data_IF_855374069019
#
_entry.id   IF_855374069019
#
_cell.length_a   1.000
_cell.length_b   1.000
_cell.length_c   1.000
_cell.angle_alpha   90.00
_cell.angle_beta   90.00
_cell.angle_gamma   90.00
#
_symmetry.space_group_name_H-M   'P 1'
#
loop_
_entity.id
_entity.type
_entity.pdbx_description
1 polymer ?
#
# COMPACT_ATOMS: atom_id res chain seq x y z
N UNK A 1 15.24 -26.24 -2.10
CA UNK A 1 13.65 -26.00 -2.50
C UNK A 1 13.52 -26.48 -3.35
N UNK A 2 12.11 -27.51 -3.24
CA UNK A 2 11.42 -28.66 -4.47
C UNK A 2 11.09 -27.06 -5.70
N UNK A 3 10.97 -26.59 -5.20
CA UNK A 3 10.57 -25.41 -6.61
C UNK A 3 11.31 -24.23 -6.93
N UNK A 4 12.89 -24.43 -5.66
CA UNK A 4 14.05 -23.73 -5.96
C UNK A 4 13.93 -22.34 -5.34
N UNK A 5 12.91 -22.11 -4.40
CA UNK A 5 12.78 -20.77 -3.56
C UNK A 5 14.06 -20.62 -3.06
N UNK A 6 15.39 -19.77 -2.86
CA UNK A 6 16.39 -19.54 -2.23
C UNK A 6 16.37 -18.41 -1.66
N UNK A 7 16.54 -18.20 -0.09
CA UNK A 7 16.57 -17.17 0.26
C UNK A 7 17.40 -17.14 1.60
N UNK A 8 17.55 -15.74 1.68
CA UNK A 8 18.81 -15.75 3.21
C UNK A 8 18.41 -16.18 4.21
N UNK A 9 19.42 -15.80 5.30
CA UNK A 9 19.28 -16.76 6.60
C UNK A 9 18.62 -16.14 7.89
N UNK A 10 17.41 -14.85 7.47
CA UNK A 10 16.96 -14.36 8.28
C UNK A 10 15.94 -15.12 9.00
N UNK A 11 15.85 -16.68 9.55
CA UNK A 11 14.39 -16.72 10.66
C UNK A 11 13.37 -15.98 10.63
N UNK A 12 11.71 -16.54 10.12
CA UNK A 12 10.93 -15.78 10.13
C UNK A 12 10.92 -14.59 9.49
N UNK A 13 11.69 -14.26 8.74
CA UNK A 13 11.30 -12.94 8.04
C UNK A 13 12.03 -12.62 6.60
N UNK A 14 12.58 -13.92 6.30
CA UNK A 14 13.45 -14.26 5.21
C UNK A 14 13.26 -13.40 3.74
N UNK A 15 13.80 -13.03 3.27
CA UNK A 15 13.52 -12.32 2.00
C UNK A 15 14.18 -13.68 0.79
N UNK A 16 13.45 -13.71 -0.24
CA UNK A 16 14.05 -13.97 -1.42
C UNK A 16 14.58 -13.95 -2.26
N UNK A 17 15.66 -14.43 -2.55
CA UNK A 17 16.71 -14.02 -3.50
C UNK A 17 16.78 -14.60 -4.98
N UNK A 18 16.29 -15.76 -4.76
CA UNK A 18 16.34 -16.20 -6.13
C UNK A 18 15.33 -17.34 -6.35
N UNK A 19 14.63 -17.35 -7.29
CA UNK A 19 13.21 -18.77 -7.36
C UNK A 19 13.51 -18.73 -9.16
N UNK A 20 14.09 -20.24 -8.72
CA UNK A 20 14.40 -21.42 -10.15
C UNK A 20 13.12 -21.72 -11.21
N UNK A 21 11.92 -22.49 -10.33
CA UNK A 21 10.56 -22.70 -10.83
C UNK A 21 11.05 -23.96 -11.96
N UNK A 22 12.33 -24.51 -12.26
CA UNK A 22 12.48 -25.69 -13.13
C UNK A 22 11.02 -26.98 -13.18
N UNK A 23 11.34 -27.35 -11.59
CA UNK A 23 10.28 -28.28 -11.69
C UNK A 23 8.68 -27.97 -12.13
N UNK A 24 8.37 -26.60 -11.66
CA UNK A 24 6.62 -25.97 -11.87
C UNK A 24 6.66 -26.36 -13.61
N UNK A 25 7.56 -25.83 -14.05
CA UNK A 25 7.85 -25.82 -16.08
C UNK A 25 7.59 -26.87 -16.36
N UNK A 26 8.09 -28.41 -16.22
CA UNK A 26 8.31 -29.44 -16.53
C UNK A 26 6.79 -30.26 -16.44
N UNK A 27 6.07 -29.39 -14.71
CA UNK A 27 4.73 -30.41 -14.59
C UNK A 27 4.28 -29.29 -15.36
N UNK A 28 4.11 -28.45 -15.81
CA UNK A 28 3.40 -27.44 -16.94
C UNK A 28 3.08 -28.07 -17.73
N UNK A 29 4.35 -28.26 -18.44
CA UNK A 29 5.03 -29.07 -19.77
C UNK A 29 4.24 -30.25 -20.16
N UNK A 30 4.00 -31.14 -18.83
CA UNK A 30 3.54 -32.56 -18.73
C UNK A 30 1.78 -32.31 -18.35
N UNK A 31 1.33 -30.75 -18.77
CA UNK A 31 -0.30 -30.29 -18.56
C UNK A 31 -0.76 -30.66 -17.07
N UNK A 32 0.29 -30.92 -16.31
CA UNK A 32 -0.52 -30.82 -14.79
C UNK A 32 -0.77 -29.67 -14.05
N UNK A 33 -1.08 -29.63 -13.32
CA UNK A 33 -1.62 -28.26 -12.19
C UNK A 33 -0.94 -28.63 -11.19
N UNK A 34 1.25 -27.29 -11.06
CA UNK A 34 1.29 -27.71 -10.11
C UNK A 34 0.94 -27.09 -8.87
N UNK A 35 0.78 -27.86 -7.46
CA UNK A 35 0.41 -26.95 -6.05
C UNK A 35 1.89 -26.97 -5.23
N UNK A 36 1.91 -25.57 -4.95
CA UNK A 36 2.98 -25.14 -3.98
C UNK A 36 3.25 -24.49 -2.71
N UNK A 37 3.76 -25.41 -1.74
CA UNK A 37 3.35 -24.65 -0.36
C UNK A 37 4.37 -23.56 -0.53
N UNK A 38 3.32 -22.90 -0.52
CA UNK A 38 3.61 -21.07 -0.10
C UNK A 38 4.69 -21.06 1.27
N UNK A 39 5.06 -19.55 1.77
CA UNK A 39 5.56 -19.20 2.84
C UNK A 39 7.34 -19.75 2.96
N UNK A 40 7.66 -20.26 2.01
CA UNK A 40 8.46 -21.51 2.50
C UNK A 40 9.39 -21.29 1.43
N UNK A 41 11.00 -20.90 1.85
CA UNK A 41 12.32 -21.24 0.94
C UNK A 41 13.22 -22.11 1.79
N UNK A 42 14.39 -22.23 1.15
CA UNK A 42 15.81 -22.60 1.87
C UNK A 42 16.66 -21.60 2.00
N UNK A 43 17.46 -21.66 2.76
CA UNK A 43 18.69 -20.71 2.74
C UNK A 43 19.71 -20.97 2.42
N UNK A 44 20.20 -19.85 1.59
CA UNK A 44 22.13 -20.57 1.19
C UNK A 44 22.70 -21.53 1.90
N UNK A 45 22.60 -21.76 3.27
CA UNK A 45 23.14 -22.22 4.57
C UNK A 45 22.51 -24.13 4.25
N UNK A 46 21.56 -24.29 3.48
CA UNK A 46 20.63 -25.39 3.12
C UNK A 46 19.24 -25.58 4.25
N UNK A 47 19.08 -24.52 5.15
CA UNK A 47 18.23 -24.32 6.26
C UNK A 47 17.00 -24.26 5.85
N UNK A 48 15.60 -24.54 6.40
CA UNK A 48 14.06 -24.28 6.10
C UNK A 48 13.69 -22.87 6.43
N UNK A 49 13.68 -21.70 5.65
CA UNK A 49 13.09 -20.34 6.17
C UNK A 49 11.53 -20.17 5.84
N UNK A 50 11.32 -18.91 6.52
CA UNK A 50 9.97 -18.71 5.99
C UNK A 50 9.75 -17.73 5.93
N UNK A 51 9.05 -17.06 5.13
CA UNK A 51 9.71 -15.48 4.28
C UNK A 51 8.40 -14.60 5.28
N UNK A 52 7.82 -14.85 6.72
CA UNK A 52 6.92 -14.14 7.15
C UNK A 52 5.64 -13.64 6.94
N UNK A 53 4.96 -12.97 7.35
CA UNK A 53 3.50 -12.22 7.69
C UNK A 53 3.31 -11.93 5.69
N UNK A 54 2.34 -12.84 4.97
CA UNK A 54 2.57 -12.18 3.76
C UNK A 54 3.19 -13.12 2.93
N UNK A 55 3.96 -14.00 3.07
CA UNK A 55 4.77 -15.08 2.78
C UNK A 55 4.08 -16.10 1.56
N UNK A 56 3.40 -16.45 1.69
CA UNK A 56 2.19 -17.06 0.81
C UNK A 56 2.02 -16.22 -0.61
N UNK A 57 1.41 -14.90 -0.27
CA UNK A 57 1.25 -13.71 -1.98
C UNK A 57 2.68 -13.42 -2.39
N UNK A 58 3.55 -13.36 -1.53
CA UNK A 58 5.13 -13.22 -2.18
C UNK A 58 5.43 -14.52 -2.92
N UNK A 59 5.62 -15.29 -2.29
CA UNK A 59 5.76 -17.22 -3.14
C UNK A 59 5.00 -17.25 -4.47
N UNK A 60 3.59 -16.88 -4.50
CA UNK A 60 3.00 -16.76 -5.49
C UNK A 60 3.73 -15.70 -6.76
N UNK A 61 3.95 -14.45 -5.90
CA UNK A 61 4.48 -13.15 -7.14
C UNK A 61 5.59 -14.12 -7.53
N UNK A 62 6.12 -14.08 -6.80
CA UNK A 62 7.84 -14.38 -7.31
C UNK A 62 8.03 -15.71 -7.74
N UNK A 63 7.02 -16.79 -7.74
CA UNK A 63 7.08 -17.70 -9.04
C UNK A 63 6.19 -17.17 -10.35
N UNK A 64 4.93 -16.52 -10.25
CA UNK A 64 4.76 -15.75 -11.15
C UNK A 64 5.60 -15.13 -11.89
N UNK A 65 6.75 -14.34 -11.08
CA UNK A 65 8.15 -13.44 -12.15
C UNK A 65 9.10 -14.61 -12.89
N UNK A 66 9.16 -15.93 -11.72
CA UNK A 66 9.92 -16.69 -12.18
C UNK A 66 9.58 -17.81 -13.11
N UNK A 67 8.29 -17.66 -13.63
CA UNK A 67 7.75 -18.72 -14.72
C UNK A 67 7.02 -17.78 -16.01
N UNK A 68 7.65 -16.01 -15.90
CA UNK A 68 6.79 -15.20 -17.12
C UNK A 68 5.64 -15.57 -17.32
N UNK A 69 4.93 -15.41 -15.75
CA UNK A 69 2.99 -15.86 -16.20
C UNK A 69 2.37 -14.50 -16.69
N UNK A 70 1.02 -14.59 -17.40
CA UNK A 70 0.75 -13.33 -17.69
C UNK A 70 0.02 -12.22 -16.44
N UNK A 71 -0.16 -13.55 -15.40
CA UNK A 71 -0.69 -12.69 -14.17
C UNK A 71 -0.39 -13.44 -12.94
N UNK A 72 -0.58 -12.76 -11.56
CA UNK A 72 -0.47 -13.75 -10.27
C UNK A 72 -1.82 -13.48 -9.62
N UNK A 73 -3.03 -14.08 -9.63
CA UNK A 73 -4.53 -14.23 -9.00
C UNK A 73 -4.09 -14.27 -7.41
N UNK A 74 -4.61 -13.82 -6.51
CA UNK A 74 -4.48 -13.46 -5.09
C UNK A 74 -6.02 -13.74 -4.17
N UNK A 75 -6.40 -15.28 -4.54
CA UNK A 75 -7.79 -15.24 -4.08
C UNK A 75 -8.03 -15.24 -2.18
N UNK A 76 -8.71 -14.51 -2.12
CA UNK A 76 -9.25 -13.97 -0.36
C UNK A 76 -10.32 -14.62 -0.12
N UNK A 77 -10.69 -13.85 0.98
CA UNK A 77 -12.09 -13.65 1.28
C UNK A 77 -12.57 -12.25 1.17
N UNK A 78 -11.87 -11.28 0.55
CA UNK A 78 -12.31 -9.79 0.05
C UNK A 78 -12.44 -9.79 -1.12
N UNK A 79 -13.69 -9.62 -1.44
CA UNK A 79 -13.88 -9.10 -3.30
C UNK A 79 -13.28 -8.24 -3.97
N UNK A 80 -11.74 -7.24 -3.52
CA UNK A 80 -11.52 -7.03 -4.23
C UNK A 80 -10.44 -5.59 -3.04
N UNK A 81 -9.65 -4.85 -3.58
CA UNK A 81 -9.13 -3.59 -2.91
C UNK A 81 -10.84 -2.46 -2.75
N UNK A 82 -10.86 -1.65 -1.85
CA UNK A 82 -11.74 -0.69 -1.86
C UNK A 82 -11.35 0.49 -1.47
N UNK A 83 -11.96 1.83 -1.87
CA UNK A 83 -11.89 3.11 -1.45
C UNK A 83 -12.01 3.56 0.26
N UNK A 84 -12.65 2.78 0.95
CA UNK A 84 -12.13 2.37 2.08
C UNK A 84 -12.49 1.12 2.64
N UNK A 85 -12.60 0.94 3.83
CA UNK A 85 -12.64 -0.40 4.82
C UNK A 85 -14.08 -0.06 4.86
N UNK A 86 -15.16 -1.09 3.82
CA UNK A 86 -16.28 -1.03 3.94
C UNK A 86 -17.09 -1.34 5.05
N UNK A 87 -16.26 -2.03 6.43
CA UNK A 87 -16.88 -2.26 7.66
C UNK A 87 -16.88 -1.19 8.13
N UNK A 88 -16.33 0.27 8.04
CA UNK A 88 -16.24 1.26 8.97
C UNK A 88 -16.89 2.74 8.12
N UNK A 89 -16.87 2.19 6.43
CA UNK A 89 -17.40 3.17 5.46
C UNK A 89 -18.38 2.40 4.45
N UNK A 90 -19.86 1.91 4.91
CA UNK A 90 -20.71 1.13 3.91
C UNK A 90 -20.18 1.37 2.82
N UNK A 91 -20.75 2.92 2.48
CA UNK A 91 -20.24 3.27 0.34
C UNK A 91 -19.25 3.08 0.35
N UNK A 92 -18.15 2.52 0.75
CA UNK A 92 -16.86 2.28 0.34
C UNK A 92 -17.15 1.66 -1.34
N UNK A 93 -16.72 1.61 -2.34
CA UNK A 93 -16.30 0.96 -3.33
C UNK A 93 -15.09 0.58 -3.77
N UNK A 94 -15.68 -0.78 -4.33
CA UNK A 94 -14.74 -1.60 -4.91
C UNK A 94 -13.43 -0.72 -6.29
N UNK A 95 -12.68 -0.47 -6.25
CA UNK A 95 -10.96 -0.14 -7.06
C UNK A 95 -11.13 -1.02 -8.07
N UNK A 96 -11.74 -0.97 -9.49
CA UNK A 96 -11.45 -2.19 -10.33
C UNK A 96 -9.82 -2.01 -10.94
N UNK A 97 -9.24 -1.04 -10.41
CA UNK A 97 -7.73 -1.48 -11.19
C UNK A 97 -6.84 -0.44 -10.38
N UNK A 98 -5.79 -0.69 -10.00
CA UNK A 98 -4.41 0.40 -8.67
C UNK A 98 -3.51 0.22 -9.36
N UNK A 99 -2.65 1.45 -9.45
CA UNK A 99 -1.35 0.93 -9.84
C UNK A 99 -0.38 0.36 -8.70
N UNK A 100 0.40 -0.30 -9.22
CA UNK A 100 1.69 -0.86 -8.31
C UNK A 100 1.84 0.46 -6.88
N UNK A 101 2.02 1.61 -7.15
CA UNK A 101 2.51 2.79 -6.34
C UNK A 101 1.50 3.02 -5.39
N UNK A 102 0.14 3.48 -5.83
CA UNK A 102 -1.16 3.22 -5.24
C UNK A 102 -1.36 2.02 -4.09
N UNK A 103 -1.36 0.96 -4.51
CA UNK A 103 -1.11 -0.40 -3.70
C UNK A 103 -0.76 -0.16 -2.84
N UNK A 104 1.26 0.05 -2.78
CA UNK A 104 1.91 0.19 -2.62
C UNK A 104 1.88 1.02 -0.85
N UNK A 105 1.04 1.92 -1.27
CA UNK A 105 0.97 3.05 -0.18
C UNK A 105 0.02 3.06 0.53
N UNK A 106 -1.43 1.98 0.16
CA UNK A 106 -2.41 1.53 0.48
C UNK A 106 -2.02 0.45 1.54
N UNK A 107 -1.32 -0.31 1.36
CA UNK A 107 -0.53 -1.44 1.90
C UNK A 107 0.00 -0.99 3.23
N UNK A 108 1.14 -0.65 3.50
CA UNK A 108 1.74 0.61 4.32
C UNK A 108 1.26 1.23 4.84
N UNK A 109 0.03 2.64 4.50
CA UNK A 109 -0.35 2.83 5.11
C UNK A 109 -1.75 2.05 5.99
N UNK A 110 -1.74 0.91 5.90
CA UNK A 110 -2.71 0.05 6.83
C UNK A 110 -3.85 -0.94 6.04
N UNK A 111 -4.22 -1.24 4.70
CA UNK A 111 -4.30 -1.93 3.93
C UNK A 111 -4.20 -3.46 4.18
N UNK A 112 -5.42 -4.08 4.41
CA UNK A 112 -4.32 -5.58 4.79
C UNK A 112 -4.89 -6.67 3.45
N UNK A 113 -5.57 -6.15 2.80
CA UNK A 113 -5.84 -7.01 1.37
C UNK A 113 -5.08 -7.51 0.90
N UNK A 114 -3.83 -6.48 0.37
CA UNK A 114 -1.91 -7.74 -0.10
C UNK A 114 -1.36 -7.08 1.06
N UNK A 115 -0.40 -8.00 1.04
CA UNK A 115 0.81 -8.14 1.76
C UNK A 115 2.07 -7.28 0.81
N UNK A 116 2.36 -6.16 1.95
CA UNK A 116 3.23 -4.84 1.31
C UNK A 116 4.17 -5.77 0.42
N UNK A 117 4.79 -7.19 0.88
CA UNK A 117 6.39 -7.55 -0.08
C UNK A 117 5.74 -8.12 -1.49
N UNK A 118 4.92 -8.61 -1.37
CA UNK A 118 4.37 -9.36 -2.48
C UNK A 118 3.57 -8.25 -3.85
N UNK A 119 3.33 -6.86 -3.12
CA UNK A 119 3.26 -5.71 -4.30
C UNK A 119 4.48 -5.31 -4.48
N UNK A 120 5.09 -5.08 -3.22
CA UNK A 120 6.99 -4.81 -3.96
C UNK A 120 7.51 -5.65 -5.23
N UNK A 121 7.61 -7.15 -5.03
CA UNK A 121 8.27 -7.90 -5.82
C UNK A 121 7.36 -7.85 -6.98
N UNK A 122 5.83 -7.89 -7.22
CA UNK A 122 5.59 -8.06 -8.18
C UNK A 122 5.23 -6.38 -9.14
N UNK A 123 5.92 -5.35 -8.40
CA UNK A 123 5.93 -3.91 -8.95
C UNK A 123 7.80 -3.97 -10.11
N UNK A 124 8.38 -4.69 -9.21
CA UNK A 124 9.86 -4.90 -9.70
C UNK A 124 10.12 -5.69 -10.49
N UNK A 125 9.40 -6.51 -10.48
CA UNK A 125 9.39 -7.71 -11.54
C UNK A 125 8.00 -7.44 -12.81
N UNK A 126 7.07 -6.30 -13.02
CA UNK A 126 6.07 -6.16 -13.56
C UNK A 126 5.12 -7.12 -13.91
N UNK A 127 4.77 -7.63 -12.43
CA UNK A 127 3.66 -8.99 -12.35
C UNK A 127 2.52 -8.62 -12.02
N UNK A 128 1.61 -8.64 -13.14
CA UNK A 128 0.16 -7.85 -12.78
C UNK A 128 -0.56 -8.92 -11.79
N UNK A 129 -0.74 -8.48 -10.73
CA UNK A 129 -1.63 -8.89 -9.51
C UNK A 129 -2.92 -8.79 -9.56
N UNK A 130 -3.79 -10.09 -9.62
CA UNK A 130 -5.35 -9.86 -9.46
C UNK A 130 -6.19 -10.14 -7.95
N UNK A 131 -6.85 -9.69 -7.55
CA UNK A 131 -7.23 -9.60 -6.08
C UNK A 131 -8.52 -9.94 -6.40
N UNK A 132 -9.10 -10.96 -5.85
CA UNK A 132 -10.09 -11.81 -6.23
C UNK A 132 -10.68 -12.42 -4.62
N UNK A 133 -12.30 -12.12 -4.85
CA UNK A 133 -12.83 -13.53 -3.63
C UNK A 133 -12.85 -14.63 -4.20
N UNK A 134 -12.66 -16.14 -3.16
CA UNK A 134 -12.63 -17.38 -3.28
C UNK A 134 -14.41 -17.64 -3.03
N UNK A 135 -15.07 -17.06 -2.76
CA UNK A 135 -16.72 -16.99 -2.48
C UNK A 135 -17.33 -16.28 -3.88
N UNK A 136 -16.89 -15.72 -4.51
CA UNK A 136 -17.84 -15.11 -5.23
C UNK A 136 -17.03 -15.19 -6.90
N UNK A 137 -17.56 -14.92 -8.08
CA UNK A 137 -17.35 -14.82 -9.64
C UNK A 137 -16.95 -13.68 -9.78
N UNK A 138 -17.35 -12.60 -9.16
CA UNK A 138 -16.81 -11.05 -9.08
C UNK A 138 -14.92 -10.88 -9.80
N UNK A 139 -14.76 -9.77 -10.75
CA UNK A 139 -13.93 -9.90 -11.33
C UNK A 139 -12.92 -9.58 -10.53
N UNK A 140 -13.18 -8.49 -9.25
CA UNK A 140 -12.39 -8.21 -8.05
C UNK A 140 -11.73 -6.90 -8.80
N UNK A 141 -10.08 -6.73 -8.21
CA UNK A 141 -9.23 -5.66 -8.48
C UNK A 141 -7.85 -6.04 -9.22
N UNK A 142 -7.53 -5.38 -10.28
CA UNK A 142 -6.51 -5.55 -11.05
C UNK A 142 -5.47 -4.40 -10.15
N UNK A 143 -4.24 -4.92 -9.92
CA UNK A 143 -2.89 -4.12 -9.32
C UNK A 143 -1.79 -4.58 -10.68
N UNK A 144 -1.54 -3.46 -11.29
CA UNK A 144 -0.75 -3.47 -12.52
C UNK A 144 0.40 -2.13 -12.66
N UNK A 145 1.25 -2.41 -13.75
CA UNK A 145 2.02 -1.15 -13.91
C UNK A 145 1.34 -0.05 -15.04
N UNK A 146 2.07 1.41 -14.62
CA UNK A 146 1.42 2.34 -15.34
C UNK A 146 1.36 2.12 -16.93
N UNK A 147 1.61 1.80 -17.80
CA UNK A 147 2.27 1.01 -19.42
C UNK A 147 1.02 0.41 -19.45
N UNK A 148 0.22 -0.82 -18.43
CA UNK A 148 -0.77 -1.71 -18.71
C UNK A 148 -1.91 -1.37 -19.38
N UNK A 149 -2.73 -2.37 -20.05
CA UNK A 149 -3.57 -2.41 -21.27
C UNK A 149 -4.85 -1.97 -20.58
N UNK A 150 -4.63 -2.57 -19.29
CA UNK A 150 -5.75 -2.13 -17.79
C UNK A 150 -6.13 -0.82 -17.73
N UNK A 151 -4.69 0.05 -17.73
CA UNK A 151 -4.33 1.71 -17.48
C UNK A 151 -5.04 2.20 -18.57
N UNK A 152 -4.46 1.99 -19.91
CA UNK A 152 -4.42 2.84 -21.16
C UNK A 152 -5.88 3.19 -21.26
N UNK A 153 -6.78 5.03 -20.67
CA UNK A 153 -7.69 5.57 -21.10
C UNK A 153 -8.27 5.85 -19.78
N UNK A 154 -7.49 5.01 -18.44
CA UNK A 154 -8.55 5.77 -17.02
C UNK A 154 -7.89 6.78 -17.25
N UNK A 155 -8.94 8.18 -16.59
CA UNK A 155 -8.35 9.12 -15.60
C UNK A 155 -7.82 8.91 -14.57
N UNK A 156 -6.47 9.55 -14.00
CA UNK A 156 -6.21 9.06 -12.82
C UNK A 156 -7.17 9.84 -11.92
N UNK A 157 -7.72 8.87 -10.77
CA UNK A 157 -8.10 9.77 -9.52
C UNK A 157 -7.70 10.69 -8.91
N UNK A 158 -7.92 11.62 -8.36
CA UNK A 158 -7.03 12.49 -7.56
C UNK A 158 -6.82 12.18 -6.50
N UNK A 159 -7.62 11.15 -5.41
CA UNK A 159 -7.24 9.90 -4.38
C UNK A 159 -8.18 8.50 -4.57
N UNK A 160 -7.65 7.93 -4.56
CA UNK A 160 -7.92 6.63 -5.10
C UNK A 160 -8.38 5.78 -3.59
N UNK A 161 -7.91 6.21 -2.43
CA UNK A 161 -8.69 5.88 -1.10
C UNK A 161 -8.45 6.44 0.12
N UNK A 162 -8.92 6.08 1.30
CA UNK A 162 -8.73 6.42 2.57
C UNK A 162 -8.33 5.19 3.42
N UNK A 163 -7.71 5.13 3.58
CA UNK A 163 -6.96 4.24 4.47
C UNK A 163 -6.83 4.15 6.04
N UNK A 164 -7.01 3.13 7.26
CA UNK A 164 -7.05 3.66 8.47
C UNK A 164 -5.97 2.59 9.06
N UNK A 165 -5.44 2.89 10.04
CA UNK A 165 -4.76 1.65 11.12
C UNK A 165 -4.58 2.30 12.51
N UNK A 166 -5.37 1.35 13.18
CA UNK A 166 -5.30 1.57 14.75
C UNK A 166 -4.60 0.90 15.62
N UNK A 167 -3.68 0.23 14.75
CA UNK A 167 -2.88 -1.50 15.31
C UNK A 167 -1.34 -0.38 15.54
N UNK A 168 -0.82 0.31 15.36
CA UNK A 168 0.14 1.55 16.07
C UNK A 168 0.37 2.07 17.22
N UNK A 169 1.33 2.19 17.80
CA UNK A 169 1.50 3.19 18.95
C UNK A 169 2.26 4.30 18.61
N UNK A 170 2.19 5.18 19.32
CA UNK A 170 3.26 6.63 19.32
C UNK A 170 4.11 6.66 20.37
N UNK A 171 5.13 7.03 19.98
CA UNK A 171 6.39 6.96 21.07
C UNK A 171 7.12 8.30 20.38
N UNK A 172 7.62 8.70 21.53
CA UNK A 172 7.79 10.87 21.29
C UNK A 172 9.40 10.62 22.42
N UNK A 173 10.34 11.04 22.16
CA UNK A 173 11.23 11.46 22.91
C UNK A 173 11.09 12.82 22.33
N UNK A 174 10.96 13.78 23.94
CA UNK A 174 11.06 15.46 23.64
C UNK A 174 12.59 15.53 24.07
N UNK A 175 12.68 16.86 23.59
CA UNK A 175 13.56 17.63 23.49
C UNK A 175 15.58 16.77 22.93
N UNK A 176 15.55 16.31 22.69
CA UNK A 176 16.83 15.57 22.01
C UNK A 176 17.70 16.35 21.29
N UNK A 177 19.31 16.80 21.77
CA UNK A 177 20.02 17.67 20.95
C UNK A 177 20.17 17.25 19.59
N UNK A 178 19.67 18.57 19.04
CA UNK A 178 19.65 18.63 17.35
C UNK A 178 21.05 18.37 16.92
N UNK A 179 21.96 16.99 16.84
CA UNK A 179 23.13 17.03 16.66
C UNK A 179 23.47 16.05 15.80
N UNK A 180 24.19 15.48 14.75
CA UNK A 180 24.86 14.63 13.75
C UNK A 180 24.22 13.34 14.61
N UNK A 181 24.11 12.14 14.49
CA UNK A 181 24.20 10.70 14.99
C UNK A 181 22.54 10.46 15.79
N UNK A 182 22.39 11.47 16.58
CA UNK A 182 21.05 11.24 17.63
C UNK A 182 19.90 10.44 16.87
N UNK A 183 19.50 10.49 15.73
CA UNK A 183 18.44 9.81 15.69
C UNK A 183 18.92 8.32 15.15
N UNK A 184 20.48 8.12 14.38
CA UNK A 184 21.20 7.10 13.77
C UNK A 184 20.92 6.41 15.35
N UNK A 185 21.79 6.50 16.22
CA UNK A 185 21.46 5.93 17.62
C UNK A 185 20.29 5.46 17.99
N UNK A 186 18.96 6.25 18.12
CA UNK A 186 17.79 5.79 18.37
C UNK A 186 17.35 4.35 17.27
N UNK A 187 17.12 4.76 16.24
CA UNK A 187 16.88 3.88 15.03
C UNK A 187 17.36 2.72 14.96
N UNK A 188 18.66 2.72 14.96
CA UNK A 188 19.86 1.65 14.70
C UNK A 188 19.62 0.52 15.87
N UNK A 189 19.48 1.29 17.40
CA UNK A 189 18.99 0.48 18.71
C UNK A 189 17.97 -0.57 18.51
N UNK A 190 16.59 0.70 17.64
CA UNK A 190 15.28 0.13 17.77
C UNK A 190 15.57 -1.29 16.61
N UNK A 191 16.35 -0.86 15.31
CA UNK A 191 16.31 -1.89 14.24
C UNK A 191 17.38 -3.38 14.76
N UNK A 192 17.98 -3.03 15.64
CA UNK A 192 18.89 -4.17 16.18
C UNK A 192 18.09 -4.99 17.30
N UNK A 193 16.91 -4.55 17.54
CA UNK A 193 16.06 -5.26 18.60
C UNK A 193 14.73 -5.82 17.78
N UNK A 194 14.57 -5.60 15.96
CA UNK A 194 13.78 -6.01 14.78
C UNK A 194 12.24 -5.67 15.30
N UNK A 195 12.35 -4.19 15.62
CA UNK A 195 11.08 -3.26 16.08
C UNK A 195 11.13 -2.68 14.26
N UNK A 196 10.06 -3.01 13.93
CA UNK A 196 9.79 -2.05 12.36
C UNK A 196 9.10 -0.89 12.92
N UNK A 197 9.66 0.35 12.98
CA UNK A 197 9.34 1.81 12.72
C UNK A 197 8.52 2.36 11.40
N UNK A 198 7.19 2.92 11.49
CA UNK A 198 6.79 3.17 10.67
C UNK A 198 6.61 4.75 10.36
N UNK A 199 5.88 5.57 11.05
CA UNK A 199 5.85 7.26 10.82
C UNK A 199 7.10 7.34 11.37
N UNK A 200 7.75 8.39 11.01
CA UNK A 200 8.49 9.27 11.83
C UNK A 200 8.58 10.66 11.96
N UNK A 201 8.39 11.24 12.52
CA UNK A 201 8.30 12.79 12.41
C UNK A 201 9.54 13.87 13.84
N UNK A 202 9.56 14.31 12.82
CA UNK A 202 11.15 15.46 13.33
C UNK A 202 10.93 16.97 13.05
N UNK A 203 10.93 18.10 13.39
CA UNK A 203 10.45 18.87 13.16
C UNK A 203 11.87 19.84 13.11
N UNK A 204 12.03 21.38 12.91
CA UNK A 204 12.91 21.71 12.92
C UNK A 204 13.32 22.58 14.51
N UNK A 205 14.40 21.93 15.07
CA UNK A 205 15.11 22.29 15.89
C UNK A 205 14.85 23.91 16.88
N UNK A 206 14.60 24.05 18.18
CA UNK A 206 14.76 25.69 18.65
C UNK A 206 15.10 25.24 19.83
N UNK A 207 15.52 26.28 19.96
CA UNK A 207 16.90 25.97 21.22
C UNK A 207 18.09 25.30 21.15
N UNK A 208 18.15 24.65 19.94
CA UNK A 208 19.53 23.45 19.88
C UNK A 208 18.77 22.33 20.40
N UNK A 209 17.52 21.96 20.26
CA UNK A 209 16.61 20.57 20.66
C UNK A 209 15.54 20.89 20.08
N UNK A 210 15.19 19.30 19.52
CA UNK A 210 14.06 19.32 18.72
C UNK A 210 13.39 17.77 19.45
N UNK A 211 12.06 17.52 19.29
CA UNK A 211 11.37 16.16 19.28
C UNK A 211 11.28 15.40 18.36
N UNK A 212 11.30 13.40 18.88
CA UNK A 212 11.34 13.05 17.82
C UNK A 212 10.28 11.51 18.20
N UNK A 213 9.62 12.31 17.52
CA UNK A 213 7.93 10.99 17.49
C UNK A 213 8.07 9.94 16.04
N UNK A 214 7.51 9.00 16.58
CA UNK A 214 7.53 7.95 15.59
C UNK A 214 6.13 6.62 16.34
N UNK A 215 6.01 6.28 15.46
CA UNK A 215 4.96 5.25 15.18
C UNK A 215 5.91 4.14 15.56
N UNK A 216 5.46 2.57 16.30
CA UNK A 216 5.12 0.85 15.82
C UNK A 216 4.03 0.13 16.27
N UNK A 217 4.02 -0.97 15.40
CA UNK A 217 2.92 -1.92 16.08
C UNK A 217 2.89 -1.84 17.70
N UNK A 218 1.57 -1.69 18.05
CA UNK A 218 1.47 -2.16 19.31
C UNK A 218 2.00 -3.19 19.99
N UNK A 219 2.13 -4.29 19.18
CA UNK A 219 2.81 -5.70 19.29
C UNK A 219 4.47 -5.39 20.39
N UNK A 220 5.18 -4.48 19.86
CA UNK A 220 6.29 -3.88 19.80
C UNK A 220 6.49 -2.92 20.65
N UNK A 221 5.70 -2.67 21.26
CA UNK A 221 5.78 -1.20 22.30
C UNK A 221 6.75 -1.80 23.46
N UNK A 222 6.48 -2.91 23.94
CA UNK A 222 7.27 -3.77 25.40
C UNK A 222 8.28 -3.68 25.06
N UNK A 223 8.99 -4.30 23.82
CA UNK A 223 10.30 -4.21 23.40
C UNK A 223 11.19 -3.18 23.09
N UNK A 224 10.53 -1.68 22.26
CA UNK A 224 10.71 -0.56 21.97
C UNK A 224 10.65 0.12 22.78
N UNK A 225 9.38 0.63 24.38
CA UNK A 225 9.40 1.82 25.20
C UNK A 225 10.82 1.26 26.17
N UNK A 226 11.67 0.17 26.54
CA UNK A 226 12.82 0.15 27.04
C UNK A 226 13.97 1.01 26.66
N UNK A 227 14.05 0.53 25.22
CA UNK A 227 15.43 0.83 23.97
C UNK A 227 15.45 2.68 24.01
N UNK A 228 13.94 3.13 24.11
CA UNK A 228 13.74 4.12 23.52
C UNK A 228 13.95 5.29 25.02
N UNK A 229 13.28 4.79 26.26
CA UNK A 229 14.04 5.25 27.58
C UNK A 229 15.15 5.26 28.02
N UNK A 230 16.23 3.90 27.44
CA UNK A 230 17.75 3.94 27.92
C UNK A 230 17.99 4.98 26.73
N UNK A 231 17.79 5.31 25.79
CA UNK A 231 18.59 6.04 24.52
C UNK A 231 17.61 7.49 24.92
N UNK A 232 16.83 8.03 25.38
CA UNK A 232 16.48 9.32 25.93
C UNK A 232 17.37 10.02 27.30
N UNK A 233 17.60 9.05 28.34
CA UNK A 233 18.59 8.78 28.65
C UNK A 233 20.13 9.45 29.04
N UNK A 234 20.65 8.91 27.62
CA UNK A 234 22.03 8.91 27.06
C UNK A 234 21.95 9.97 26.67
N UNK A 235 20.74 10.44 25.83
CA UNK A 235 20.75 11.74 24.88
C UNK A 235 20.73 12.88 26.22
N UNK A 236 19.98 12.72 27.13
CA UNK A 236 19.78 13.60 28.51
C UNK A 236 18.58 14.29 27.65
N UNK A 237 17.60 13.68 27.44
CA UNK A 237 16.30 13.99 26.39
C UNK A 237 15.65 14.41 27.49
N UNK A 238 14.49 15.44 27.46
CA UNK A 238 13.63 16.00 28.54
C UNK A 238 12.56 15.02 28.45
N UNK A 239 12.31 13.53 28.36
CA UNK A 239 11.17 12.65 28.50
C UNK A 239 10.98 11.82 26.88
N UNK A 240 10.50 10.83 27.75
CA UNK A 240 9.59 9.79 26.65
C UNK A 240 8.42 9.74 26.51
N UNK A 241 7.48 9.73 25.80
CA UNK A 241 6.09 9.80 26.26
C UNK A 241 5.68 8.38 24.96
N UNK A 242 4.58 7.90 25.34
CA UNK A 242 3.84 6.98 24.81
C UNK A 242 2.10 6.63 24.81
N UNK A 243 1.70 6.32 23.21
CA UNK A 243 -0.13 6.70 23.50
C UNK A 243 -0.25 5.64 22.10
N UNK A 244 -1.30 4.84 22.72
CA UNK A 244 -1.21 3.57 22.37
C UNK A 244 -3.21 3.96 21.76
N UNK A 245 -3.24 5.31 22.20
CA UNK A 245 -4.57 5.77 21.75
C UNK A 245 -4.77 6.74 20.97
N UNK A 246 -4.05 6.27 19.33
CA UNK A 246 -3.92 6.66 18.48
C UNK A 246 -4.45 5.80 17.22
N UNK A 247 -4.76 6.41 16.14
CA UNK A 247 -5.21 6.11 14.64
C UNK A 247 -4.59 6.88 13.80
N UNK A 248 -3.63 6.49 12.71
CA UNK A 248 -2.77 6.81 11.50
C UNK A 248 -4.53 6.75 10.30
N UNK A 249 -4.63 7.98 9.78
CA UNK A 249 -5.64 7.95 8.84
C UNK A 249 -5.04 8.88 7.12
N UNK A 250 -4.78 8.01 6.56
CA UNK A 250 -4.36 7.99 5.21
C UNK A 250 -5.26 8.16 3.94
N UNK A 251 -4.66 9.56 3.02
CA UNK A 251 -5.63 9.73 1.81
C UNK A 251 -4.31 9.11 0.98
N UNK A 252 -4.55 8.52 -0.13
CA UNK A 252 -3.85 7.97 -1.09
C UNK A 252 -3.93 8.34 -2.58
N UNK A 253 -3.24 8.47 -3.97
CA UNK A 253 -3.94 8.48 -4.39
C UNK A 253 -2.64 9.32 -5.54
N UNK A 254 -2.47 8.63 -7.01
CA UNK A 254 -1.86 9.19 -7.83
C UNK A 254 -1.76 10.50 -8.01
N UNK A 255 -2.76 11.13 -8.42
CA UNK A 255 -3.14 12.55 -8.37
C UNK A 255 -2.77 13.15 -7.81
N UNK A 256 -2.53 13.24 -6.75
CA UNK A 256 -2.04 13.83 -5.85
C UNK A 256 -0.66 15.16 -5.79
N UNK A 257 -0.01 14.57 -6.82
CA UNK A 257 1.33 14.70 -6.95
C UNK A 257 1.13 16.26 -8.37
N UNK A 258 0.01 16.62 -8.98
CA UNK A 258 -0.71 17.29 -9.84
C UNK A 258 -1.64 18.12 -9.30
N UNK A 259 -2.33 17.51 -8.58
CA UNK A 259 -3.57 18.58 -7.72
C UNK A 259 -3.64 19.18 -6.15
N UNK A 260 -2.97 20.34 -6.07
CA UNK A 260 -2.73 21.39 -5.50
C UNK A 260 -3.48 21.52 -4.97
N UNK A 261 -3.90 21.16 -2.75
CA UNK A 261 -5.21 21.28 -2.16
C UNK A 261 -5.69 20.20 -1.50
N UNK A 262 -5.14 19.21 -2.13
CA UNK A 262 -5.79 17.94 -1.48
C UNK A 262 -5.31 17.97 -0.01
N UNK A 263 -4.05 18.39 0.68
CA UNK A 263 -4.03 18.29 1.83
C UNK A 263 -5.06 19.67 2.70
N UNK A 264 -5.06 20.70 2.57
CA UNK A 264 -6.07 21.62 2.60
C UNK A 264 -7.16 21.45 2.81
N UNK A 265 -7.75 20.96 2.05
CA UNK A 265 -8.78 19.98 2.01
C UNK A 265 -9.43 19.05 2.92
N UNK A 266 -8.16 17.98 2.99
CA UNK A 266 -8.10 17.03 3.92
C UNK A 266 -8.20 17.60 5.52
N UNK A 267 -7.10 18.45 5.48
CA UNK A 267 -7.32 19.46 7.35
C UNK A 267 -8.68 20.35 7.46
N UNK A 268 -9.33 21.11 6.58
CA UNK A 268 -9.95 21.47 6.62
C UNK A 268 -11.36 20.28 6.76
N UNK A 269 -11.63 19.44 6.49
CA UNK A 269 -12.66 18.53 6.66
C UNK A 269 -12.69 17.69 8.03
N UNK A 270 -11.39 17.82 8.97
CA UNK A 270 -11.09 17.04 9.61
C UNK A 270 -10.89 17.94 10.92
N UNK A 271 -10.84 19.25 10.53
CA UNK A 271 -11.32 20.81 11.91
C UNK A 271 -12.55 21.14 11.68
N UNK A 272 -13.46 20.90 10.87
CA UNK A 272 -15.28 21.17 10.56
C UNK A 272 -15.36 19.28 11.40
N UNK A 273 -15.25 18.63 11.51
CA UNK A 273 -15.71 17.50 12.58
C UNK A 273 -14.96 17.33 13.54
N UNK A 274 -14.39 18.82 13.48
CA UNK A 274 -13.90 18.36 15.74
C UNK A 274 -12.75 17.13 15.82
N UNK A 275 -12.23 16.98 14.73
CA UNK A 275 -11.11 16.05 14.65
C UNK A 275 -10.03 17.10 14.92
N UNK A 276 -8.79 16.86 15.88
CA UNK A 276 -7.29 17.23 16.24
C UNK A 276 -6.79 16.03 15.53
N UNK A 277 -5.90 17.09 14.77
CA UNK A 277 -4.45 16.35 14.17
C UNK A 277 -3.17 16.60 15.16
N UNK A 278 -2.89 15.32 15.32
CA UNK A 278 -1.44 14.97 16.02
C UNK A 278 -0.29 14.88 15.50
N UNK A 279 0.03 14.34 14.47
CA UNK A 279 0.97 14.35 13.46
C UNK A 279 0.77 14.26 12.23
N UNK A 280 1.57 14.83 11.44
CA UNK A 280 1.81 14.99 9.88
C UNK A 280 2.32 14.42 9.43
N UNK A 281 2.33 13.56 8.09
CA UNK A 281 3.45 12.81 7.58
C UNK A 281 2.84 12.46 6.02
N UNK A 282 3.85 13.01 5.16
CA UNK A 282 3.09 13.03 3.14
C UNK A 282 4.74 12.38 2.45
N UNK A 283 4.00 11.66 1.59
CA UNK A 283 4.71 10.94 0.19
C UNK A 283 4.45 11.98 -0.91
N UNK A 284 5.06 11.42 -1.76
CA UNK A 284 4.55 11.80 -3.25
C UNK A 284 2.76 12.02 -3.31
N UNK A 285 2.33 10.46 -2.78
CA UNK A 285 1.16 10.20 -3.00
C UNK A 285 0.01 10.01 -1.99
N UNK A 286 0.91 10.51 -0.93
CA UNK A 286 0.17 10.21 0.30
C UNK A 286 0.27 10.99 1.47
N UNK A 287 -0.95 11.24 1.97
CA UNK A 287 -1.00 12.45 3.52
C UNK A 287 -1.40 11.59 4.38
N UNK A 288 -0.93 11.31 5.70
CA UNK A 288 -1.34 10.73 6.58
C UNK A 288 -1.19 11.50 7.40
N UNK A 289 -2.09 11.22 8.64
CA UNK A 289 -2.46 12.54 9.62
C UNK A 289 -2.22 10.99 10.97
N UNK A 290 -2.41 11.46 12.31
CA UNK A 290 -2.21 10.69 13.40
C UNK A 290 -3.87 11.34 14.08
N UNK A 291 -4.16 10.77 14.62
CA UNK A 291 -5.51 11.46 15.35
C UNK A 291 -6.03 10.00 16.57
N UNK A 292 -7.05 11.23 17.56
CA UNK A 292 -7.13 10.09 18.59
C UNK A 292 -7.66 9.02 17.99
N UNK A 293 -7.57 7.62 18.24
CA UNK A 293 -8.34 6.26 18.12
C UNK A 293 -9.90 6.46 17.96
N UNK A 294 -10.36 7.29 18.95
CA UNK A 294 -12.08 7.48 19.29
C UNK A 294 -12.63 8.41 18.21
N UNK A 295 -11.56 9.03 17.29
CA UNK A 295 -12.14 9.64 16.17
C UNK A 295 -12.30 9.37 14.97
N UNK A 296 -11.40 8.30 14.86
CA UNK A 296 -11.06 7.31 13.34
C UNK A 296 -12.00 7.50 12.88
N UNK A 297 -13.35 6.54 13.05
CA UNK A 297 -14.49 6.34 12.44
C UNK A 297 -14.83 7.43 11.63
N UNK A 298 -15.21 8.53 12.32
CA UNK A 298 -16.08 9.42 11.71
C UNK A 298 -14.83 10.38 11.05
N UNK A 299 -13.65 10.58 11.31
CA UNK A 299 -12.84 10.97 10.34
C UNK A 299 -12.56 10.40 8.85
N UNK A 300 -12.69 9.09 9.09
CA UNK A 300 -12.77 7.91 7.83
C UNK A 300 -14.03 8.34 6.77
N UNK A 301 -14.76 8.60 7.37
CA UNK A 301 -16.17 8.73 7.05
C UNK A 301 -16.46 10.20 6.34
N UNK A 302 -15.66 11.29 7.14
CA UNK A 302 -16.06 12.58 6.32
C UNK A 302 -15.08 12.70 5.32
N UNK A 303 -13.68 12.40 5.35
CA UNK A 303 -12.88 12.55 4.26
C UNK A 303 -13.73 11.28 3.13
N UNK A 304 -13.82 10.22 3.46
CA UNK A 304 -14.02 9.70 1.67
C UNK A 304 -15.35 10.12 1.28
N UNK A 305 -16.55 10.50 2.23
CA UNK A 305 -17.18 11.50 1.42
C UNK A 305 -16.72 13.10 0.93
N UNK A 306 -15.98 13.42 1.52
CA UNK A 306 -15.76 14.91 1.01
C UNK A 306 -14.65 14.88 0.07
N UNK A 307 -13.96 13.32 -0.39
CA UNK A 307 -13.13 13.27 -1.72
C UNK A 307 -14.03 12.91 -2.93
N UNK A 308 -15.56 12.88 -2.35
CA UNK A 308 -16.11 12.39 -3.22
C UNK A 308 -16.10 10.47 -3.52
N UNK A 309 -15.62 9.77 -2.60
CA UNK A 309 -15.48 8.43 -2.95
C UNK A 309 -16.51 7.18 -2.66
N UNK A 310 -17.76 7.93 -1.92
CA UNK A 310 -18.70 7.73 -2.02
C UNK A 310 -20.03 8.07 -3.29
N UNK A 311 -20.01 8.78 -4.50
CA UNK A 311 -20.52 9.10 -4.80
C UNK A 311 -20.16 9.60 -6.47
N UNK A 312 -20.77 8.11 -7.36
CA UNK A 312 -20.80 8.03 -8.53
C UNK A 312 -20.80 6.52 -9.06
N UNK A 313 -20.71 6.17 -10.10
CA UNK A 313 -20.13 4.98 -11.10
C UNK A 313 -18.63 5.51 -11.25
N UNK A 314 -17.41 4.99 -11.33
CA UNK A 314 -16.67 4.73 -12.01
C UNK A 314 -16.90 4.77 -13.74
N UNK A 315 -17.16 6.59 -13.80
CA UNK A 315 -17.34 6.49 -15.23
C UNK A 315 -16.23 6.46 -16.17
N UNK A 316 -16.00 5.17 -16.65
CA UNK A 316 -15.56 4.66 -17.97
C UNK A 316 -16.00 5.17 -19.27
N UNK A 317 -15.70 6.74 -19.44
CA UNK A 317 -16.19 7.66 -20.50
C UNK A 317 -15.45 7.07 -21.57
N UNK A 318 -15.85 6.34 -22.59
CA UNK A 318 -15.10 5.25 -23.66
C UNK A 318 -14.69 6.54 -24.54
N UNK A 319 -13.82 7.33 -24.38
CA UNK A 319 -13.16 8.42 -25.62
C UNK A 319 -13.85 7.40 -27.02
N UNK A 320 -14.83 7.67 -27.23
CA UNK A 320 -15.25 6.95 -28.40
C UNK A 320 -15.38 8.67 -29.88
N UNK A 321 -13.88 8.78 -29.91
CA UNK A 321 -12.83 10.25 -31.10
C UNK A 321 -12.57 8.93 -31.65
N UNK A 322 -13.58 8.39 -33.05
CA UNK A 322 -12.95 8.88 -33.99
C UNK A 322 -14.02 7.72 -34.97
N UNK A 323 -15.30 6.84 -34.68
CA UNK A 323 -15.76 6.16 -35.28
C UNK A 323 -17.19 6.99 -35.83
N UNK A 324 -17.32 8.12 -35.95
CA UNK A 324 -18.50 9.19 -36.19
C UNK A 324 -17.97 9.90 -37.30
N UNK A 325 -16.94 10.05 -37.36
CA UNK A 325 -16.61 10.61 -38.93
C UNK A 325 -16.00 9.77 -40.19
N UNK A 326 -16.05 8.61 -39.76
CA UNK A 326 -16.08 7.70 -41.12
C UNK A 326 -17.13 6.95 -41.43
N UNK A 327 -17.94 7.66 -40.42
CA UNK A 327 -19.68 6.95 -41.30
C UNK A 327 -20.12 7.90 -41.55
N UNK A 328 -20.23 9.29 -41.45
CA UNK A 328 -20.08 10.66 -41.55
C UNK A 328 -19.86 10.68 -43.75
N UNK A 329 -18.32 10.64 -43.25
CA UNK A 329 -17.73 10.88 -44.61
C UNK A 329 -18.31 9.73 -45.64
N UNK A 330 -18.18 8.66 -45.47
CA UNK A 330 -18.31 7.07 -46.52
C UNK A 330 -20.37 7.34 -46.93
N UNK A 331 -21.05 8.21 -46.22
CA UNK A 331 -22.34 7.91 -46.33
C UNK A 331 -22.43 9.03 -47.20
N UNK A 332 -21.42 9.97 -47.57
CA UNK A 332 -22.04 11.18 -47.81
C UNK A 332 -21.15 11.29 -49.53
N UNK A 333 -20.32 10.40 -49.67
CA UNK A 333 -19.57 9.78 -50.90
C UNK A 333 -20.62 9.17 -51.33
N UNK A 334 -21.48 8.44 -51.28
CA UNK A 334 -22.09 7.24 -51.68
C UNK A 334 -23.33 7.46 -52.12
N UNK A 335 -24.25 9.05 -51.50
CA UNK A 335 -24.94 9.79 -52.28
C UNK A 335 -24.85 10.85 -53.45
N UNK A 336 -23.26 11.19 -53.37
CA UNK A 336 -23.20 11.77 -54.50
C UNK A 336 -22.63 11.02 -55.63
N UNK A 337 -22.49 9.83 -55.83
CA UNK A 337 -22.39 8.97 -56.75
C UNK A 337 -23.52 8.53 -57.43
N UNK A 338 -24.80 8.03 -56.91
CA UNK A 338 -26.33 7.81 -57.54
C UNK A 338 -27.09 9.25 -58.21
N UNK A 339 -26.51 10.73 -58.11
CA UNK A 339 -27.20 11.60 -58.92
C UNK A 339 -26.13 11.83 -59.85
N UNK A 340 -25.46 10.81 -60.12
CA UNK A 340 -24.54 11.43 -61.68
C UNK A 340 -24.14 9.85 -62.47
N UNK A 341 -25.34 9.11 -62.81
CA UNK A 341 -25.63 7.78 -63.34
C UNK A 341 -27.22 7.72 -64.13
#
# INVERSE_FOLDING_TARGET
>A
SQVGIITDTVHTKAKILEVKGDRVRAAIADKKVAVVAGFQGISTAKEITTLGRGGSDTTAVALAAALDADSCEIYTDVTGVFTADPRVVPQARKIPVLQFDEMLEMAGAGSKVLALRSVEFARNHDVPIHVRSSFTWEEGTWVVGRNHERMKNMEEPVISGVVQDASESKLTILGVPDRPGVSASLFEALASANVNVDMIVQNTSTAGTTDISFTVPKADVKTAEPIVSRIGTELKAGGVTHDDDIAKISLVGAGMKTSPGVAAKMFRVLADNGVNIEMISTSTIRVSVVVRAAMMQKAVQALHTAFGLDSGDFVVEFAVSSLSDSWAHQNANDRRRTEKQ
#
